data_IF_110419986710
#
_entry.id   IF_110419986710
#
_cell.length_a   1.000
_cell.length_b   1.000
_cell.length_c   1.000
_cell.angle_alpha   90.00
_cell.angle_beta   90.00
_cell.angle_gamma   90.00
#
_symmetry.space_group_name_H-M   'P 1'
#
loop_
_entity.id
_entity.type
_entity.pdbx_description
1 polymer ?
#
# COMPACT_ATOMS: atom_id res chain seq x y z
N UNK A 1 84.06 42.65 0.44
CA UNK A 1 82.27 42.70 1.12
C UNK A 1 81.35 42.07 -0.33
N UNK A 2 81.13 41.10 -0.04
CA UNK A 2 80.45 39.98 -1.19
C UNK A 2 79.03 39.75 -0.73
N UNK A 3 78.27 39.68 -1.30
CA UNK A 3 76.67 39.55 -0.94
C UNK A 3 76.22 38.10 -1.45
N UNK A 4 75.80 37.08 -0.94
CA UNK A 4 75.32 36.23 -1.30
C UNK A 4 74.04 36.13 -1.45
N UNK A 5 73.41 35.83 -2.23
CA UNK A 5 72.01 35.65 -2.58
C UNK A 5 71.50 33.97 -2.77
N UNK A 6 70.71 33.55 -2.16
CA UNK A 6 70.35 32.37 -1.63
C UNK A 6 69.14 32.08 -3.33
N UNK A 7 69.85 30.84 -3.94
CA UNK A 7 69.06 30.53 -5.24
C UNK A 7 67.68 29.95 -4.51
N UNK A 8 66.44 30.52 -5.08
CA UNK A 8 65.12 29.87 -4.88
C UNK A 8 65.26 28.73 -5.72
N UNK A 9 65.01 27.46 -5.09
CA UNK A 9 64.67 26.01 -5.79
C UNK A 9 62.67 26.17 -5.96
N UNK A 10 62.92 26.66 -7.14
CA UNK A 10 60.95 26.68 -7.44
C UNK A 10 60.59 24.58 -7.52
N UNK A 11 60.06 24.03 -6.70
CA UNK A 11 59.64 22.86 -7.04
C UNK A 11 58.24 23.02 -7.89
N UNK A 12 58.20 22.68 -8.51
CA UNK A 12 57.11 22.35 -9.65
C UNK A 12 56.59 21.21 -8.84
N UNK A 13 55.89 21.12 -8.49
CA UNK A 13 54.40 19.53 -7.95
C UNK A 13 53.92 19.19 -9.26
N UNK A 14 54.04 18.37 -9.80
CA UNK A 14 53.14 18.09 -10.86
C UNK A 14 52.13 16.77 -10.09
N UNK A 15 51.11 17.76 -9.85
CA UNK A 15 49.31 17.08 -9.50
C UNK A 15 49.22 16.28 -10.60
N UNK A 16 49.22 15.21 -10.39
CA UNK A 16 48.80 13.89 -11.26
C UNK A 16 47.85 13.97 -10.69
N UNK A 17 46.46 14.09 -11.95
CA UNK A 17 45.37 14.12 -12.19
C UNK A 17 45.10 12.61 -12.08
N UNK A 18 44.97 11.86 -11.25
CA UNK A 18 43.95 10.75 -11.30
C UNK A 18 42.84 11.13 -11.62
N UNK A 19 42.80 10.72 -12.95
CA UNK A 19 41.24 10.91 -13.05
C UNK A 19 40.36 9.72 -13.05
N UNK A 20 39.80 9.39 -12.12
CA UNK A 20 39.04 8.42 -11.63
C UNK A 20 38.40 8.22 -13.01
N UNK A 21 38.09 7.40 -14.00
CA UNK A 21 36.89 7.12 -14.91
C UNK A 21 36.17 6.47 -13.29
N UNK A 22 34.87 7.71 -13.34
CA UNK A 22 33.70 7.07 -12.97
C UNK A 22 33.30 6.06 -14.42
N UNK A 23 32.59 4.39 -13.85
CA UNK A 23 32.07 3.54 -14.62
C UNK A 23 31.52 4.74 -15.13
N UNK A 24 31.25 4.68 -16.33
CA UNK A 24 30.25 5.02 -17.26
C UNK A 24 28.48 3.94 -16.56
N UNK A 25 28.41 4.14 -15.69
CA UNK A 25 26.77 4.34 -15.21
C UNK A 25 25.96 4.27 -16.77
N UNK A 26 25.80 3.38 -17.15
CA UNK A 26 24.23 3.87 -17.83
C UNK A 26 23.32 4.39 -16.89
N UNK A 27 23.66 6.20 -16.91
CA UNK A 27 22.39 7.03 -16.59
C UNK A 27 21.39 6.09 -16.57
N UNK A 28 20.66 5.70 -15.73
CA UNK A 28 19.54 5.06 -15.89
C UNK A 28 18.08 6.34 -17.18
N UNK A 29 17.90 5.22 -18.56
CA UNK A 29 17.07 6.03 -19.18
C UNK A 29 16.29 6.06 -18.45
N UNK A 30 15.64 5.21 -17.38
CA UNK A 30 14.65 5.64 -16.65
C UNK A 30 14.57 6.86 -15.24
N UNK A 31 15.51 7.54 -15.62
CA UNK A 31 15.99 8.83 -14.36
C UNK A 31 15.50 9.72 -15.16
N UNK A 32 16.16 9.85 -16.49
CA UNK A 32 16.01 10.83 -17.90
C UNK A 32 14.84 11.13 -18.19
N UNK A 33 13.84 9.49 -18.66
CA UNK A 33 12.47 9.40 -18.48
C UNK A 33 11.82 9.89 -17.42
N UNK A 34 12.57 9.38 -16.31
CA UNK A 34 11.39 10.14 -15.43
C UNK A 34 11.30 11.80 -15.05
N UNK A 35 12.58 12.37 -15.78
CA UNK A 35 12.25 13.53 -15.45
C UNK A 35 11.93 14.11 -16.68
N UNK A 36 11.80 13.72 -18.08
CA UNK A 36 11.62 14.32 -19.33
C UNK A 36 9.86 14.76 -18.70
N UNK A 37 10.18 15.84 -18.92
CA UNK A 37 9.03 16.94 -18.90
C UNK A 37 7.35 16.57 -19.68
N UNK A 38 6.67 15.26 -19.98
CA UNK A 38 6.01 15.26 -21.11
C UNK A 38 4.84 16.63 -20.85
N UNK A 39 5.03 16.84 -21.99
CA UNK A 39 4.02 18.67 -21.84
C UNK A 39 2.48 17.51 -22.37
N UNK A 40 2.16 16.61 -22.26
CA UNK A 40 1.00 16.03 -22.67
C UNK A 40 0.27 15.98 -20.63
N UNK A 41 1.21 16.17 -19.90
CA UNK A 41 0.62 16.11 -18.54
C UNK A 41 0.46 17.34 -18.20
N UNK A 42 -1.45 17.67 -17.76
CA UNK A 42 -1.77 18.92 -17.37
C UNK A 42 -0.81 20.02 -16.41
N UNK A 43 -0.44 21.06 -16.01
CA UNK A 43 0.08 21.85 -14.99
C UNK A 43 -0.74 21.06 -13.66
N UNK A 44 -1.39 20.16 -13.24
CA UNK A 44 -1.99 20.23 -12.34
C UNK A 44 -1.44 19.23 -11.19
N UNK A 45 0.01 19.38 -10.75
CA UNK A 45 0.91 18.49 -9.95
C UNK A 45 0.31 16.81 -10.12
N UNK A 46 -0.09 16.08 -11.33
CA UNK A 46 0.10 15.10 -11.34
C UNK A 46 -1.63 14.13 -10.83
N UNK A 47 -2.61 15.52 -10.62
CA UNK A 47 -3.79 15.34 -10.28
C UNK A 47 -4.74 14.88 -11.55
N UNK A 48 -5.30 13.72 -11.47
CA UNK A 48 -6.63 13.92 -12.29
C UNK A 48 -7.80 13.60 -11.80
N UNK A 49 -8.89 14.58 -11.99
CA UNK A 49 -10.46 13.56 -11.73
C UNK A 49 -10.65 12.91 -13.15
N UNK A 50 -11.26 11.60 -12.55
CA UNK A 50 -11.45 10.23 -13.75
C UNK A 50 -12.84 10.45 -13.05
N UNK A 51 -13.78 10.62 -14.35
CA UNK A 51 -15.37 10.42 -14.32
C UNK A 51 -15.81 8.53 -14.55
N UNK A 52 -16.58 8.11 -13.80
CA UNK A 52 -16.62 7.15 -13.69
C UNK A 52 -18.26 6.40 -13.74
N UNK A 53 -19.02 5.21 -14.39
CA UNK A 53 -20.56 5.17 -14.00
C UNK A 53 -20.70 3.96 -13.05
N UNK A 54 -21.54 4.13 -12.48
CA UNK A 54 -22.10 3.66 -11.56
C UNK A 54 -23.62 3.40 -11.83
N UNK A 55 -24.14 2.34 -10.93
CA UNK A 55 -25.50 2.15 -10.97
C UNK A 55 -26.73 2.89 -10.48
N UNK A 56 -26.27 4.18 -9.74
CA UNK A 56 -26.51 5.55 -9.41
C UNK A 56 -26.15 6.75 -9.80
N UNK A 57 -25.46 6.00 -11.31
CA UNK A 57 -25.26 7.93 -12.06
C UNK A 57 -23.25 8.18 -12.16
N UNK A 58 -22.69 8.97 -12.30
CA UNK A 58 -21.57 9.10 -12.59
C UNK A 58 -21.15 9.89 -10.95
N UNK A 59 -19.70 9.70 -11.38
CA UNK A 59 -18.81 10.28 -9.57
C UNK A 59 -17.81 10.57 -10.36
N UNK A 60 -16.99 10.94 -9.55
CA UNK A 60 -15.42 11.86 -9.70
C UNK A 60 -14.84 11.32 -8.70
N UNK A 61 -13.81 10.51 -9.34
CA UNK A 61 -12.23 9.94 -8.86
C UNK A 61 -11.21 10.45 -9.23
N UNK A 62 -10.63 10.79 -7.36
CA UNK A 62 -9.58 11.57 -7.83
C UNK A 62 -7.99 10.78 -7.70
N UNK A 63 -6.97 11.25 -8.32
CA UNK A 63 -6.00 10.01 -8.58
C UNK A 63 -4.78 11.39 -8.51
N UNK A 64 -3.95 10.66 -8.39
CA UNK A 64 -2.49 11.60 -8.54
C UNK A 64 -1.05 10.88 -8.97
N UNK A 65 0.03 11.13 -10.02
CA UNK A 65 0.80 10.84 -10.20
C UNK A 65 1.99 11.00 -9.48
N UNK A 66 3.04 10.42 -8.99
CA UNK A 66 4.35 10.78 -8.70
C UNK A 66 4.96 9.74 -9.38
N UNK A 67 6.05 10.50 -10.39
CA UNK A 67 6.91 9.88 -11.27
C UNK A 67 5.95 10.00 -12.80
N UNK A 68 6.83 9.38 -14.13
CA UNK A 68 6.71 9.75 -15.25
C UNK A 68 6.40 7.94 -15.95
N UNK A 69 7.31 7.28 -15.42
CA UNK A 69 8.00 6.04 -15.65
C UNK A 69 6.82 5.18 -16.78
N UNK A 70 6.98 5.26 -18.04
CA UNK A 70 5.88 4.53 -18.74
C UNK A 70 5.57 3.06 -18.21
N UNK A 71 6.88 1.87 -17.94
CA UNK A 71 6.67 0.80 -17.99
C UNK A 71 6.70 0.17 -16.44
N UNK A 72 6.84 1.28 -15.37
CA UNK A 72 6.37 0.76 -14.52
C UNK A 72 5.30 1.68 -13.61
N UNK A 73 4.20 1.35 -13.36
CA UNK A 73 3.04 2.06 -12.82
C UNK A 73 2.36 0.97 -11.71
N UNK A 74 2.78 1.68 -10.27
CA UNK A 74 1.94 1.18 -9.18
C UNK A 74 0.35 1.99 -8.63
N UNK A 75 -0.28 1.48 -8.72
CA UNK A 75 -2.22 1.82 -8.53
C UNK A 75 -2.00 1.19 -7.28
N UNK A 76 -2.30 2.09 -6.22
CA UNK A 76 -2.12 2.33 -5.38
C UNK A 76 -3.79 1.97 -4.51
N UNK A 77 -4.31 0.98 -3.77
CA UNK A 77 -5.78 1.17 -3.08
C UNK A 77 -5.80 0.93 -2.01
N UNK A 78 -5.56 1.57 -1.20
CA UNK A 78 -5.69 2.05 0.51
C UNK A 78 -7.22 1.03 0.82
N UNK A 79 -6.84 1.05 2.32
CA UNK A 79 -7.59 0.99 2.98
C UNK A 79 -8.68 1.13 3.88
N UNK A 80 -8.76 0.32 4.92
CA UNK A 80 -10.57 1.23 5.58
C UNK A 80 -11.19 -0.26 5.45
N UNK A 81 -12.57 -0.17 4.29
CA UNK A 81 -12.83 0.65 3.28
C UNK A 81 -12.91 1.98 4.25
N UNK A 82 -12.86 2.77 3.14
CA UNK A 82 -12.80 4.58 3.80
C UNK A 82 -11.99 4.95 4.30
N UNK A 83 -10.23 4.51 4.60
CA UNK A 83 -9.22 5.31 4.32
C UNK A 83 -9.01 6.45 3.09
N UNK A 84 -7.89 7.35 2.97
CA UNK A 84 -7.57 7.77 2.15
C UNK A 84 -6.24 7.50 1.18
N UNK A 85 -5.22 7.84 0.90
CA UNK A 85 -4.44 7.31 0.13
C UNK A 85 -2.93 8.25 0.96
N UNK A 86 -3.20 9.12 1.73
CA UNK A 86 -2.12 9.66 2.87
C UNK A 86 -1.17 8.66 3.26
N UNK A 87 -1.77 8.00 3.56
CA UNK A 87 -0.89 6.89 4.46
C UNK A 87 0.36 6.02 3.86
N UNK A 88 0.05 6.35 2.30
CA UNK A 88 1.45 5.64 1.26
C UNK A 88 2.10 6.51 1.09
N UNK A 89 2.17 7.72 1.35
CA UNK A 89 2.84 9.06 1.41
C UNK A 89 4.68 8.54 1.96
N UNK A 90 4.78 7.88 2.70
CA UNK A 90 5.51 7.25 3.12
C UNK A 90 6.92 6.44 1.63
N UNK A 91 5.89 6.14 0.98
CA UNK A 91 6.65 5.20 -0.53
C UNK A 91 7.32 6.45 -1.43
N UNK A 92 6.95 7.75 -1.35
CA UNK A 92 7.55 8.56 -1.91
C UNK A 92 8.62 8.90 -1.78
N UNK A 93 9.29 8.77 -1.18
CA UNK A 93 11.07 8.74 -0.38
C UNK A 93 11.57 7.28 -1.10
N UNK A 94 11.23 6.47 -1.92
CA UNK A 94 11.43 5.09 -1.90
C UNK A 94 11.45 5.24 -3.78
N UNK A 95 10.22 4.93 -3.70
CA UNK A 95 9.67 4.31 -5.10
C UNK A 95 9.83 5.09 -6.09
N UNK A 96 10.13 6.25 -6.83
CA UNK A 96 10.13 7.55 -7.52
C UNK A 96 11.69 7.18 -7.83
N UNK A 97 12.59 7.36 -6.88
CA UNK A 97 14.33 7.29 -6.62
C UNK A 97 14.57 5.77 -7.46
N UNK A 98 13.54 4.90 -7.59
CA UNK A 98 13.85 3.61 -8.23
C UNK A 98 13.27 3.39 -9.58
N UNK A 99 12.45 4.67 -9.85
CA UNK A 99 11.84 4.94 -11.10
C UNK A 99 10.65 4.01 -11.19
N UNK A 100 9.66 3.56 -9.82
CA UNK A 100 8.12 3.34 -9.98
C UNK A 100 7.35 4.67 -9.99
N UNK A 101 6.71 4.88 -11.08
CA UNK A 101 5.75 5.68 -11.07
C UNK A 101 4.51 5.10 -9.92
N UNK A 102 4.68 6.14 -9.02
CA UNK A 102 3.22 6.00 -8.01
C UNK A 102 2.03 6.63 -8.60
N UNK A 103 0.82 5.91 -8.50
CA UNK A 103 -0.63 6.73 -8.13
C UNK A 103 -1.27 6.30 -7.40
N UNK A 104 -1.73 7.02 -6.44
CA UNK A 104 -2.57 7.59 -5.34
C UNK A 104 -4.41 7.55 -6.46
N UNK A 105 -5.10 7.20 -5.49
CA UNK A 105 -6.03 6.64 -6.14
C UNK A 105 -7.00 7.17 -4.70
N UNK A 106 -7.87 7.63 -4.82
CA UNK A 106 -9.07 8.19 -3.46
C UNK A 106 -10.11 7.07 -4.27
N UNK A 107 -10.73 6.25 -3.38
CA UNK A 107 -11.82 5.66 -4.17
C UNK A 107 -12.92 6.60 -3.68
N UNK A 108 -14.29 5.81 -4.48
CA UNK A 108 -15.61 6.88 -4.31
C UNK A 108 -15.67 6.69 -2.64
N UNK A 109 -16.12 7.55 -2.48
CA UNK A 109 -16.44 7.96 -1.05
C UNK A 109 -15.26 7.66 0.08
N UNK A 110 -13.97 8.85 -0.45
CA UNK A 110 -12.87 8.57 0.24
C UNK A 110 -12.26 9.73 -0.41
N UNK A 111 -11.84 10.69 0.60
CA UNK A 111 -10.80 11.65 0.80
C UNK A 111 -11.23 12.47 -0.75
N UNK A 112 -10.70 12.72 -1.48
CA UNK A 112 -10.62 13.62 -2.62
C UNK A 112 -11.94 13.39 -4.04
N UNK A 113 -11.66 12.34 -3.66
CA UNK A 113 -13.14 11.81 -4.54
C UNK A 113 -14.68 12.06 -4.31
N UNK A 114 -15.80 12.22 -4.76
CA UNK A 114 -16.87 12.33 -4.53
C UNK A 114 -17.76 11.23 -3.63
N UNK A 115 -18.04 11.94 -2.58
CA UNK A 115 -19.03 11.21 -1.76
C UNK A 115 -20.74 11.15 -1.47
N UNK A 116 -20.93 9.99 -2.12
CA UNK A 116 -22.55 9.77 -2.17
C UNK A 116 -22.96 9.33 -0.84
N UNK A 117 -24.21 9.74 -0.49
CA UNK A 117 -24.60 9.49 0.76
C UNK A 117 -25.45 7.88 0.24
N UNK A 118 -26.07 7.83 -0.93
CA UNK A 118 -26.26 5.99 -0.58
C UNK A 118 -25.49 4.66 -0.29
N UNK A 119 -25.85 4.63 0.98
CA UNK A 119 -25.11 2.76 1.29
C UNK A 119 -24.98 2.08 0.52
N UNK A 120 -26.18 1.93 -0.26
CA UNK A 120 -25.96 0.79 -1.66
C UNK A 120 -24.86 0.99 -2.52
N UNK A 121 -24.39 1.95 -2.26
CA UNK A 121 -22.87 1.69 -3.25
C UNK A 121 -21.98 1.09 -2.70
N UNK A 122 -21.87 0.59 -1.47
CA UNK A 122 -20.88 0.16 -0.46
C UNK A 122 -20.83 -1.18 -0.86
N UNK A 123 -20.80 -1.55 -2.11
CA UNK A 123 -20.87 -3.24 -2.63
C UNK A 123 -19.12 -3.30 -3.41
N UNK A 124 -18.72 -4.39 -2.93
CA UNK A 124 -17.45 -5.05 -3.22
C UNK A 124 -16.98 -4.99 -4.78
N UNK A 125 -18.82 -6.15 -5.41
CA UNK A 125 -18.44 -5.77 -6.72
C UNK A 125 -18.17 -4.23 -7.60
N UNK A 126 -18.74 -3.15 -7.18
CA UNK A 126 -19.05 -1.95 -7.65
C UNK A 126 -17.59 -1.51 -7.62
N UNK A 127 -16.56 -1.47 -6.48
CA UNK A 127 -15.75 -1.22 -6.48
C UNK A 127 -14.42 -2.17 -7.33
N UNK A 128 -14.32 -3.23 -7.76
CA UNK A 128 -14.19 -3.90 -8.96
C UNK A 128 -14.09 -3.22 -9.87
N UNK A 129 -15.20 -2.83 -10.67
CA UNK A 129 -16.47 -2.12 -11.59
C UNK A 129 -15.08 -0.75 -11.48
N UNK A 130 -15.17 -0.07 -10.50
CA UNK A 130 -14.43 1.05 -10.32
C UNK A 130 -13.05 1.33 -10.57
N UNK A 131 -12.02 0.22 -10.29
CA UNK A 131 -10.87 0.14 -10.77
C UNK A 131 -10.57 -0.31 -11.78
N UNK A 132 -11.27 -0.86 -12.81
CA UNK A 132 -11.31 -1.18 -13.97
C UNK A 132 -11.78 0.12 -14.96
N UNK A 133 -12.84 0.96 -14.49
CA UNK A 133 -12.65 1.79 -14.88
C UNK A 133 -11.55 3.01 -15.11
N UNK A 134 -11.36 3.28 -13.60
CA UNK A 134 -9.67 3.76 -13.07
C UNK A 134 -9.02 3.26 -13.96
N UNK A 135 -8.37 2.34 -13.71
CA UNK A 135 -7.34 1.64 -15.11
C UNK A 135 -7.67 2.00 -16.33
N UNK A 136 -8.63 2.12 -17.08
CA UNK A 136 -8.98 2.45 -18.71
C UNK A 136 -8.41 3.55 -18.68
N UNK A 137 -8.82 4.88 -17.60
CA UNK A 137 -8.83 6.21 -18.10
C UNK A 137 -6.99 6.55 -17.53
N UNK A 138 -6.58 5.87 -17.37
CA UNK A 138 -5.30 6.05 -16.84
C UNK A 138 -4.12 5.18 -17.67
N UNK A 139 -4.99 4.13 -18.77
CA UNK A 139 -4.11 3.62 -19.69
C UNK A 139 -3.17 2.65 -18.99
N UNK A 140 -3.60 1.87 -18.56
CA UNK A 140 -2.79 0.90 -17.56
C UNK A 140 -3.31 -0.15 -18.37
N UNK A 141 -2.03 -1.16 -18.06
CA UNK A 141 -2.22 -2.75 -19.20
C UNK A 141 -1.07 -3.52 -18.43
N UNK A 142 -0.86 -4.80 -18.97
CA UNK A 142 0.23 -5.80 -18.70
C UNK A 142 1.06 -5.80 -18.78
N UNK A 143 1.54 -4.59 -19.84
CA UNK A 143 2.93 -4.17 -20.18
C UNK A 143 3.18 -3.44 -18.81
N UNK A 144 2.59 -2.85 -18.17
CA UNK A 144 3.02 -1.62 -17.06
C UNK A 144 2.46 -1.38 -15.95
N UNK A 145 1.14 -2.37 -15.61
CA UNK A 145 0.18 -2.25 -14.34
C UNK A 145 1.02 -3.33 -13.51
N UNK A 146 1.09 -2.58 -12.12
CA UNK A 146 1.17 -3.30 -10.82
C UNK A 146 0.13 -2.55 -10.55
N UNK A 147 -0.52 -3.28 -9.40
CA UNK A 147 -2.00 -3.53 -8.78
C UNK A 147 -1.46 -3.67 -6.78
N UNK A 148 -1.16 -2.83 -6.41
CA UNK A 148 -1.18 -3.01 -4.61
C UNK A 148 -2.33 -2.72 -3.95
N UNK A 149 -2.72 -3.63 -3.42
CA UNK A 149 -3.71 -3.36 -2.30
C UNK A 149 -2.71 -3.50 -0.94
N UNK A 150 -3.16 -2.74 -0.09
CA UNK A 150 -3.39 -2.97 1.14
C UNK A 150 -4.55 -2.96 2.17
N UNK A 151 -4.48 -3.79 3.32
CA UNK A 151 -5.63 -3.86 3.94
C UNK A 151 -7.43 -4.17 3.12
N UNK A 152 -8.22 -3.66 3.20
CA UNK A 152 -9.35 -3.68 2.86
C UNK A 152 -9.11 -3.52 0.73
N UNK A 153 -8.28 -2.57 0.69
CA UNK A 153 -7.06 -2.73 -0.59
C UNK A 153 -6.84 -4.09 -1.40
N UNK A 154 -6.56 -5.22 -0.46
CA UNK A 154 -5.82 -5.90 -0.41
C UNK A 154 -7.55 -7.31 -0.71
N UNK A 155 -8.40 -6.82 -0.38
CA UNK A 155 -9.20 -8.03 -1.03
C UNK A 155 -9.87 -7.68 -2.01
N UNK A 156 -10.02 -6.18 -1.93
CA UNK A 156 -10.53 -5.41 -3.49
C UNK A 156 -9.44 -5.97 -4.99
N UNK A 157 -7.83 -6.11 -4.52
CA UNK A 157 -6.68 -6.11 -5.97
C UNK A 157 -7.01 -7.69 -5.76
N UNK A 158 -7.31 -8.61 -4.97
CA UNK A 158 -7.70 -10.24 -5.10
C UNK A 158 -8.51 -10.08 -6.31
N UNK A 159 -10.23 -9.64 -6.02
CA UNK A 159 -11.39 -9.31 -6.59
C UNK A 159 -10.88 -8.93 -8.13
N UNK A 160 -10.18 -7.81 -8.20
CA UNK A 160 -9.67 -7.40 -9.55
C UNK A 160 -9.01 -8.11 -10.04
N UNK A 161 -8.11 -8.93 -9.21
CA UNK A 161 -7.16 -9.94 -10.39
C UNK A 161 -7.89 -11.21 -10.48
N UNK A 162 -8.82 -12.20 -9.49
CA UNK A 162 -9.41 -12.57 -10.17
C UNK A 162 -10.27 -12.54 -11.61
N UNK A 163 -11.25 -11.54 -11.46
CA UNK A 163 -11.72 -10.99 -12.97
C UNK A 163 -10.83 -10.49 -14.02
N UNK A 164 -10.00 -9.55 -13.72
CA UNK A 164 -9.08 -8.84 -14.75
C UNK A 164 -7.83 -8.97 -14.96
N UNK A 165 -7.21 -10.50 -14.13
CA UNK A 165 -5.42 -10.28 -14.34
C UNK A 165 -4.75 -10.31 -15.80
N UNK A 166 -5.39 -10.39 -16.27
CA UNK A 166 -5.43 -10.09 -18.00
C UNK A 166 -4.48 -8.75 -18.06
N UNK A 167 -4.73 -8.05 -17.43
CA UNK A 167 -4.29 -6.49 -17.46
C UNK A 167 -3.11 -6.06 -16.68
N UNK A 168 -2.93 -6.82 -15.99
CA UNK A 168 -1.57 -6.85 -14.66
C UNK A 168 -0.66 -7.21 -15.25
N UNK A 169 0.10 -6.88 -15.29
CA UNK A 169 2.01 -6.76 -14.85
C UNK A 169 2.51 -7.45 -13.40
N UNK A 170 1.75 -7.38 -12.47
CA UNK A 170 2.25 -7.75 -10.97
C UNK A 170 1.32 -7.64 -10.20
N UNK A 171 0.92 -8.03 -8.68
CA UNK A 171 -0.30 -8.55 -8.08
C UNK A 171 0.76 -8.35 -6.61
N UNK A 172 0.24 -7.30 -5.64
CA UNK A 172 1.10 -7.12 -4.67
C UNK A 172 -0.40 -6.88 -3.18
N UNK A 173 -0.25 -7.75 -2.76
CA UNK A 173 -1.13 -7.92 -1.76
C UNK A 173 -0.52 -7.96 -0.10
N UNK A 174 -0.80 -6.38 0.20
CA UNK A 174 -0.30 -6.23 1.30
C UNK A 174 -1.05 -6.46 2.61
N UNK A 175 -0.63 -7.11 3.85
CA UNK A 175 -1.14 -6.89 5.30
C UNK A 175 -2.96 -7.37 4.95
N UNK A 176 -3.47 -8.12 4.18
CA UNK A 176 -4.74 -8.72 3.72
C UNK A 176 -4.71 -10.72 3.47
N UNK A 177 -5.63 -11.12 4.58
CA UNK A 177 -5.64 -12.59 4.16
C UNK A 177 -6.92 -12.67 3.12
N UNK A 178 -6.39 -13.76 3.01
CA UNK A 178 -7.87 -14.10 1.86
C UNK A 178 -9.24 -15.07 2.49
N UNK A 179 -9.27 -14.26 3.52
CA UNK A 179 -10.21 -14.77 4.19
C UNK A 179 -10.80 -14.05 5.22
N UNK A 180 -11.81 -13.79 5.45
CA UNK A 180 -12.51 -12.45 6.61
C UNK A 180 -12.90 -13.32 8.06
N UNK A 181 -13.78 -14.92 7.38
CA UNK A 181 -13.64 -15.85 8.66
C UNK A 181 -12.51 -16.36 9.21
N UNK A 182 -11.48 -16.43 8.69
CA UNK A 182 -9.78 -16.71 9.07
C UNK A 182 -9.61 -15.62 9.94
N UNK A 183 -9.51 -14.24 8.96
CA UNK A 183 -9.04 -12.84 9.83
C UNK A 183 -10.17 -12.97 11.34
N UNK A 184 -11.14 -12.95 11.15
CA UNK A 184 -12.05 -12.79 12.45
C UNK A 184 -11.83 -14.24 13.51
N UNK A 185 -11.17 -15.42 13.05
CA UNK A 185 -11.17 -16.32 14.07
C UNK A 185 -9.42 -16.03 14.66
N UNK A 186 -8.30 -15.54 13.32
CA UNK A 186 -7.21 -15.18 14.17
C UNK A 186 -7.41 -13.61 15.24
N UNK A 187 -8.28 -12.85 14.86
CA UNK A 187 -8.56 -12.06 16.19
C UNK A 187 -8.86 -12.44 17.39
N UNK A 188 -9.79 -13.62 17.18
CA UNK A 188 -10.79 -14.07 18.57
C UNK A 188 -9.78 -15.23 19.18
N UNK A 189 -8.69 -16.09 18.47
CA UNK A 189 -8.17 -16.89 19.09
C UNK A 189 -6.26 -16.68 19.32
N UNK A 190 -6.46 -15.50 18.50
CA UNK A 190 -4.89 -14.98 19.16
C UNK A 190 -4.99 -13.67 19.39
N UNK A 191 -5.22 -12.86 18.88
CA UNK A 191 -5.42 -11.53 19.09
C UNK A 191 -5.83 -10.76 20.48
N UNK A 192 -7.24 -11.50 20.85
CA UNK A 192 -7.67 -11.30 22.05
C UNK A 192 -7.48 -11.27 23.23
N UNK A 193 -6.70 -12.60 23.10
CA UNK A 193 -5.33 -13.40 24.21
C UNK A 193 -4.57 -12.31 24.53
N UNK A 194 -4.51 -11.32 24.55
CA UNK A 194 -3.38 -10.72 24.20
C UNK A 194 -3.79 -9.24 25.35
N UNK A 195 -4.92 -9.54 25.00
CA UNK A 195 -5.38 -8.01 26.15
C UNK A 195 -5.58 -8.33 27.63
N UNK A 196 -5.44 -7.19 28.46
CA UNK A 196 -6.10 -7.63 29.59
C UNK A 196 -7.60 -8.26 29.72
N UNK A 197 -7.95 -9.29 30.42
CA UNK A 197 -9.68 -9.87 30.45
C UNK A 197 -10.16 -8.64 30.71
N UNK A 198 -10.34 -7.51 31.62
CA UNK A 198 -11.26 -6.95 32.49
C UNK A 198 -11.58 -5.63 31.01
N UNK A 199 -10.47 -5.31 30.29
CA UNK A 199 -10.37 -4.22 28.90
C UNK A 199 -11.23 -5.49 28.11
N UNK A 200 -10.63 -6.53 27.84
CA UNK A 200 -11.65 -7.06 26.59
C UNK A 200 -12.95 -7.47 27.02
N UNK A 201 -12.93 -7.68 28.24
CA UNK A 201 -14.78 -8.12 28.67
C UNK A 201 -15.30 -6.43 28.53
N UNK A 202 -14.82 -5.37 28.80
CA UNK A 202 -15.79 -4.68 28.43
C UNK A 202 -15.67 -3.50 27.13
N UNK A 203 -14.37 -4.09 26.39
CA UNK A 203 -14.65 -3.80 24.90
C UNK A 203 -16.13 -4.88 24.01
N UNK A 204 -16.04 -6.18 24.55
CA UNK A 204 -17.48 -7.04 24.01
C UNK A 204 -18.44 -6.75 24.71
N UNK A 205 -19.02 -5.78 26.09
CA UNK A 205 -19.75 -5.73 26.33
C UNK A 205 -20.76 -4.27 25.56
N UNK A 206 -19.26 -3.49 25.21
CA UNK A 206 -19.69 -2.07 24.02
C UNK A 206 -19.87 -3.19 22.81
N UNK A 207 -19.76 -3.32 22.62
CA UNK A 207 -19.72 -4.27 20.79
C UNK A 207 -21.38 -5.01 21.04
N UNK A 208 -21.43 -5.62 22.22
CA UNK A 208 -22.67 -6.79 22.20
C UNK A 208 -23.99 -5.57 22.68
N UNK A 209 -23.74 -4.45 22.61
CA UNK A 209 -24.77 -3.24 22.89
C UNK A 209 -24.92 -2.34 21.48
N UNK A 210 -23.85 -2.92 20.63
CA UNK A 210 -23.93 -2.21 19.54
C UNK A 210 -23.50 -0.22 19.43
N UNK A 211 -23.03 -0.15 20.78
CA UNK A 211 -22.89 1.56 21.28
C UNK A 211 -21.38 2.16 20.91
N UNK A 212 -21.64 1.92 19.21
CA UNK A 212 -19.80 2.09 18.85
C UNK A 212 -19.26 3.36 18.70
N UNK A 213 -20.44 4.79 18.73
CA UNK A 213 -20.06 5.90 19.07
C UNK A 213 -19.92 5.80 20.55
N UNK A 214 -19.45 5.06 21.67
CA UNK A 214 -19.42 5.46 22.86
C UNK A 214 -17.67 5.40 22.85
N UNK A 215 -17.17 6.71 22.99
CA UNK A 215 -16.17 7.34 23.37
C UNK A 215 -14.93 6.58 23.66
N UNK A 216 -15.47 5.54 25.35
CA UNK A 216 -15.18 4.35 25.65
C UNK A 216 -14.31 3.49 24.89
N UNK A 217 -14.74 3.02 23.81
CA UNK A 217 -14.72 2.05 23.05
C UNK A 217 -13.11 2.53 22.04
N UNK A 218 -12.87 3.41 21.74
CA UNK A 218 -11.69 3.52 20.67
C UNK A 218 -10.66 4.02 22.00
N UNK A 219 -11.29 4.43 23.14
CA UNK A 219 -9.87 5.01 24.33
C UNK A 219 -9.18 3.56 24.98
N UNK A 220 -10.11 2.34 24.31
CA UNK A 220 -9.59 1.04 24.96
C UNK A 220 -8.87 0.62 24.01
N UNK A 221 -9.55 0.69 23.00
CA UNK A 221 -8.22 -0.18 21.28
C UNK A 221 -7.30 0.39 21.74
N UNK A 222 -7.34 1.61 21.25
CA UNK A 222 -6.00 2.59 21.04
C UNK A 222 -4.67 1.93 21.71
N UNK A 223 -4.71 1.87 22.84
CA UNK A 223 -3.37 1.87 23.54
C UNK A 223 -3.17 -0.04 23.38
N UNK A 224 -4.84 -0.62 23.68
CA UNK A 224 -4.64 -1.88 23.62
C UNK A 224 -4.37 -3.36 22.67
N UNK A 225 -4.81 -2.42 21.35
CA UNK A 225 -4.57 -2.96 19.98
C UNK A 225 -3.97 -2.02 19.14
N UNK A 226 -4.66 -1.19 18.76
CA UNK A 226 -3.98 -0.23 17.40
C UNK A 226 -2.47 0.00 18.01
N UNK A 227 -2.40 0.63 18.64
CA UNK A 227 -0.57 0.59 18.74
C UNK A 227 0.61 -0.63 19.22
N UNK A 228 -0.61 -1.44 19.18
CA UNK A 228 0.81 -3.22 19.23
C UNK A 228 0.60 -3.66 17.89
N UNK A 229 -0.85 -4.07 16.73
CA UNK A 229 -0.96 -4.62 15.78
C UNK A 229 -1.67 -3.26 14.61
N UNK A 230 -2.07 -2.16 15.07
CA UNK A 230 -1.93 -0.87 13.62
C UNK A 230 -0.79 -0.33 13.11
N UNK A 231 -0.60 -0.01 14.13
CA UNK A 231 1.06 0.82 14.26
C UNK A 231 1.49 0.88 15.24
N UNK A 232 2.98 0.35 15.12
CA UNK A 232 3.65 -0.13 16.43
C UNK A 232 4.43 1.08 17.11
N UNK A 233 4.10 2.29 17.24
CA UNK A 233 4.68 3.89 17.57
C UNK A 233 3.61 4.08 18.58
N UNK A 234 3.95 4.51 19.72
CA UNK A 234 3.01 5.35 20.74
C UNK A 234 1.87 6.33 20.15
N UNK A 235 0.98 6.06 20.71
CA UNK A 235 -0.34 6.70 20.09
C UNK A 235 0.37 8.34 19.18
N UNK A 236 0.61 8.80 20.44
CA UNK A 236 0.93 10.23 20.51
C UNK A 236 2.51 10.46 19.17
N UNK A 237 2.81 9.70 18.69
CA UNK A 237 3.57 9.21 18.06
C UNK A 237 3.81 9.17 16.23
N UNK A 238 2.66 8.58 16.29
CA UNK A 238 2.14 7.77 14.76
C UNK A 238 2.41 9.13 13.65
N UNK A 239 2.68 8.87 12.92
CA UNK A 239 3.07 9.20 11.39
C UNK A 239 1.86 9.97 11.45
N UNK A 240 2.19 11.52 11.11
CA UNK A 240 1.12 12.64 10.51
C UNK A 240 -0.11 12.04 9.35
N UNK A 241 0.95 11.13 7.95
CA UNK A 241 0.22 11.18 7.11
C UNK A 241 -0.66 9.77 7.46
N UNK A 242 -0.33 8.92 8.57
CA UNK A 242 -1.58 8.12 9.31
C UNK A 242 -2.43 8.51 9.77
N UNK A 243 -2.68 9.26 10.86
CA UNK A 243 -3.37 10.09 11.44
C UNK A 243 -4.00 11.05 10.43
N UNK A 244 -3.60 12.01 9.58
CA UNK A 244 -4.14 12.14 8.49
C UNK A 244 -5.42 11.73 7.69
N UNK A 245 -4.44 10.37 7.26
CA UNK A 245 -5.89 9.21 6.20
C UNK A 245 -6.90 8.52 7.62
N UNK A 246 -6.46 8.48 8.89
CA UNK A 246 -7.21 7.86 9.54
C UNK A 246 -8.71 8.71 10.46
N UNK A 247 -8.24 10.30 10.11
CA UNK A 247 -8.72 11.54 10.88
C UNK A 247 -9.80 11.26 9.17
N UNK A 248 -9.32 11.31 8.27
CA UNK A 248 -10.89 11.41 6.82
C UNK A 248 -11.30 10.59 6.54
N UNK A 249 -11.44 9.13 7.52
CA UNK A 249 -11.90 7.86 7.15
C UNK A 249 -13.57 8.24 7.66
N UNK A 250 -14.07 7.79 6.21
CA UNK A 250 -15.80 7.42 5.80
C UNK A 250 -16.09 6.49 6.50
N UNK A 251 -16.52 6.94 7.64
CA UNK A 251 -16.85 6.38 9.38
C UNK A 251 -18.63 5.66 8.28
N UNK A 252 -19.51 5.89 7.64
CA UNK A 252 -20.68 5.09 7.16
C UNK A 252 -20.09 3.81 5.84
N UNK A 253 -19.13 4.13 5.39
CA UNK A 253 -18.41 3.11 4.49
C UNK A 253 -18.04 2.01 5.07
N UNK A 254 -16.61 2.35 6.33
CA UNK A 254 -16.44 1.99 7.10
C UNK A 254 -16.87 0.84 7.94
N UNK A 255 -18.29 1.16 8.64
CA UNK A 255 -18.88 -0.07 9.29
C UNK A 255 -20.11 -0.49 8.83
N UNK A 256 -19.85 -0.24 7.38
CA UNK A 256 -21.09 -0.75 6.59
C UNK A 256 -20.55 -2.03 5.60
N UNK A 257 -18.97 -2.37 5.78
CA UNK A 257 -18.10 -3.10 5.18
C UNK A 257 -17.60 -3.60 5.94
N UNK A 258 -16.58 -2.83 6.47
CA UNK A 258 -15.51 -3.48 7.94
C UNK A 258 -16.61 -3.91 9.19
N UNK A 259 -17.25 -3.09 9.59
CA UNK A 259 -17.37 -3.16 10.71
C UNK A 259 -16.88 -2.23 11.90
N UNK A 260 -17.19 -2.65 13.53
CA UNK A 260 -16.89 -1.20 13.90
C UNK A 260 -15.55 -0.93 14.37
N UNK A 261 -14.45 -1.73 14.04
CA UNK A 261 -13.46 -1.24 14.22
C UNK A 261 -12.44 -2.63 13.40
N UNK A 262 -10.79 -2.42 13.67
CA UNK A 262 -9.56 -3.13 13.09
C UNK A 262 -9.70 -4.80 13.97
N UNK A 263 -10.59 -4.48 15.16
CA UNK A 263 -10.54 -5.80 15.86
C UNK A 263 -10.85 -7.32 15.51
N UNK A 264 -12.24 -7.24 14.80
CA UNK A 264 -12.43 -8.22 14.16
C UNK A 264 -13.39 -7.56 12.67
N UNK A 265 -14.36 -8.54 12.19
CA UNK A 265 -14.99 -8.26 10.55
C UNK A 265 -16.77 -8.75 11.14
N UNK A 266 -17.71 -7.36 10.96
CA UNK A 266 -18.79 -7.46 11.28
C UNK A 266 -19.63 -6.70 10.31
N UNK A 267 -19.29 -6.28 8.80
CA UNK A 267 -20.37 -5.32 8.16
C UNK A 267 -20.10 -6.86 7.03
N UNK A 268 -20.38 -6.13 5.70
CA UNK A 268 -21.12 -7.33 4.17
C UNK A 268 -19.77 -8.11 4.20
N UNK A 269 -18.23 -7.38 4.64
CA UNK A 269 -17.50 -8.21 4.09
C UNK A 269 -17.33 -9.73 5.02
N UNK A 270 -18.58 -9.97 5.96
CA UNK A 270 -17.60 -10.98 7.09
C UNK A 270 -17.73 -12.27 6.35
N UNK A 271 -18.39 -12.71 5.20
CA UNK A 271 -18.22 -14.02 4.86
C UNK A 271 -17.58 -13.86 3.32
N UNK A 272 -16.70 -13.37 3.33
CA UNK A 272 -15.47 -13.02 1.82
C UNK A 272 -14.75 -13.99 2.04
N UNK A 273 -14.68 -15.28 1.39
CA UNK A 273 -13.59 -15.82 1.23
C UNK A 273 -13.23 -16.48 -0.24
N UNK A 274 -11.79 -16.25 -1.06
CA UNK A 274 -11.23 -16.40 -1.83
C UNK A 274 -10.02 -17.46 -1.65
N UNK A 275 -10.00 -18.48 -0.31
CA UNK A 275 -8.92 -19.30 -0.37
C UNK A 275 -8.93 -20.43 -1.56
N UNK A 276 -10.15 -20.91 -1.65
CA UNK A 276 -10.20 -21.99 -3.22
C UNK A 276 -9.74 -21.11 -4.33
N UNK A 277 -9.73 -19.91 -4.33
CA UNK A 277 -9.87 -19.09 -5.71
C UNK A 277 -8.40 -18.57 -6.20
N UNK A 278 -7.64 -18.61 -5.17
CA UNK A 278 -6.14 -18.15 -5.15
C UNK A 278 -5.60 -18.80 -6.45
N UNK A 279 -5.46 -19.94 -6.49
CA UNK A 279 -4.95 -20.46 -7.70
C UNK A 279 -5.17 -20.33 -9.28
N UNK A 280 -5.76 -19.87 -9.30
CA UNK A 280 -6.74 -18.79 -10.84
C UNK A 280 -6.14 -17.29 -10.53
N UNK A 281 -5.40 -16.84 -9.84
CA UNK A 281 -4.31 -15.75 -9.83
C UNK A 281 -3.11 -16.66 -10.52
N UNK A 282 -2.89 -16.05 -11.70
CA UNK A 282 -1.82 -16.98 -12.69
C UNK A 282 -0.77 -15.35 -12.64
N UNK A 283 -0.75 -14.40 -12.70
CA UNK A 283 0.07 -13.48 -12.93
C UNK A 283 1.07 -13.61 -11.59
N UNK A 284 2.43 -12.66 -11.76
CA UNK A 284 3.47 -12.56 -10.85
C UNK A 284 2.55 -11.97 -9.63
N UNK A 285 2.46 -12.29 -8.13
CA UNK A 285 2.02 -11.83 -7.18
C UNK A 285 3.08 -12.01 -5.71
N UNK A 286 2.83 -11.16 -4.74
CA UNK A 286 3.35 -11.00 -3.79
C UNK A 286 2.41 -10.75 -2.84
N UNK A 287 2.62 -11.93 -1.89
CA UNK A 287 2.03 -11.37 -0.24
C UNK A 287 3.01 -10.64 0.17
N UNK A 288 2.47 -9.39 1.59
CA UNK A 288 3.32 -9.11 2.46
C UNK A 288 2.47 -9.12 3.32
N UNK A 289 3.70 -9.88 4.37
CA UNK A 289 3.07 -10.40 5.81
C UNK A 289 3.81 -9.90 6.90
N UNK A 290 3.13 -9.82 7.85
CA UNK A 290 4.24 -8.51 9.64
C UNK A 290 3.47 -9.20 10.46
N UNK A 291 4.99 -9.36 11.36
CA UNK A 291 4.67 -10.54 12.88
C UNK A 291 3.80 -10.03 13.45
N UNK A 292 3.50 -8.58 13.96
CA UNK A 292 2.53 -8.40 15.04
C UNK A 292 1.13 -7.64 14.23
N UNK A 293 0.98 -7.78 12.55
CA UNK A 293 -0.34 -7.86 12.22
C UNK A 293 -1.28 -8.47 12.92
N UNK A 294 -2.93 -7.37 12.28
CA UNK A 294 -4.13 -7.98 12.72
C UNK A 294 -4.29 -9.39 11.60
N UNK A 295 -4.01 -9.57 10.38
CA UNK A 295 -3.82 -10.51 9.71
C UNK A 295 -2.53 -11.53 9.94
N UNK A 296 -3.15 -12.96 10.38
CA UNK A 296 -2.25 -13.54 10.32
C UNK A 296 -0.38 -14.15 9.51
N UNK A 297 -0.13 -14.16 9.78
CA UNK A 297 1.72 -14.03 8.97
C UNK A 297 1.58 -15.23 8.38
N UNK A 298 1.50 -16.56 9.05
CA UNK A 298 1.15 -17.97 8.52
C UNK A 298 0.35 -17.58 7.32
N UNK A 299 -0.79 -17.29 7.67
CA UNK A 299 -2.00 -17.01 5.89
C UNK A 299 -1.66 -16.84 5.09
N UNK A 300 -0.46 -15.29 5.53
CA UNK A 300 -0.07 -14.88 4.76
C UNK A 300 1.05 -15.67 3.68
N UNK A 301 1.81 -16.23 4.24
CA UNK A 301 3.20 -16.85 4.01
C UNK A 301 2.54 -18.03 2.92
N UNK A 302 1.24 -18.45 3.46
CA UNK A 302 0.64 -19.66 2.93
C UNK A 302 -0.25 -19.30 2.17
N UNK A 303 -0.94 -17.71 1.53
CA UNK A 303 -1.82 -17.34 0.28
C UNK A 303 -0.16 -17.76 -0.74
N UNK A 304 0.86 -16.97 -0.52
CA UNK A 304 2.12 -16.81 -1.26
C UNK A 304 2.53 -18.69 -2.05
N UNK A 305 2.17 -19.23 -1.69
CA UNK A 305 2.38 -20.67 -2.16
C UNK A 305 0.68 -20.97 -3.51
N UNK A 306 -0.50 -20.51 -2.33
CA UNK A 306 -1.37 -21.00 -3.57
C UNK A 306 -1.66 -20.06 -4.84
N UNK A 307 -0.84 -18.79 -4.84
CA UNK A 307 -0.71 -18.38 -6.40
C UNK A 307 0.65 -18.73 -6.89
N UNK A 308 -0.15 -19.08 -8.58
CA UNK A 308 0.79 -19.64 -9.24
C UNK A 308 1.92 -18.96 -9.57
N UNK A 309 2.60 -18.25 -9.15
CA UNK A 309 3.51 -17.50 -9.61
C UNK A 309 3.76 -16.45 -8.14
N UNK A 310 3.85 -17.15 -7.31
CA UNK A 310 3.76 -16.42 -5.60
C UNK A 310 5.22 -16.28 -5.29
N UNK A 311 5.09 -15.22 -4.58
CA UNK A 311 6.27 -15.17 -3.85
C UNK A 311 5.70 -13.91 -2.41
N UNK A 312 6.78 -14.37 -1.47
CA UNK A 312 6.24 -13.87 0.27
C UNK A 312 7.01 -12.68 0.83
N UNK A 313 6.54 -11.89 1.23
CA UNK A 313 7.88 -10.29 1.98
C UNK A 313 7.21 -11.06 3.26
N UNK A 314 7.91 -11.23 4.57
CA UNK A 314 7.60 -11.29 5.60
C UNK A 314 8.60 -9.62 6.59
N UNK A 315 7.80 -9.22 6.94
CA UNK A 315 8.25 -8.05 7.45
C UNK A 315 8.16 -7.94 9.72
N UNK A 316 9.15 -8.92 9.83
CA UNK A 316 9.65 -9.26 11.58
C UNK A 316 9.14 -8.21 12.52
N UNK A 317 9.29 -7.21 12.28
CA UNK A 317 9.39 -5.45 12.78
C UNK A 317 8.03 -5.44 12.91
N UNK A 318 7.62 -5.56 12.23
CA UNK A 318 6.02 -5.01 11.17
C UNK A 318 4.66 -5.18 11.96
N UNK A 319 3.69 -4.68 11.70
CA UNK A 319 2.26 -4.79 12.16
C UNK A 319 1.52 -4.31 10.51
N UNK A 320 0.19 -3.82 10.98
CA UNK A 320 -0.64 -3.21 9.72
C UNK A 320 -0.15 -2.97 8.88
N UNK A 321 0.50 -1.78 9.60
CA UNK A 321 1.16 -0.74 9.30
C UNK A 321 3.04 -0.59 8.82
N UNK A 322 3.10 -1.97 8.61
CA UNK A 322 4.56 -2.27 8.51
C UNK A 322 5.68 -1.65 7.18
N UNK A 323 4.59 -0.93 6.48
CA UNK A 323 5.48 0.42 5.47
C UNK A 323 5.99 1.56 6.54
N UNK A 324 5.81 1.91 7.82
CA UNK A 324 5.91 2.23 8.64
C UNK A 324 7.09 1.83 9.76
N UNK A 325 6.59 1.09 10.61
CA UNK A 325 6.93 0.38 12.05
C UNK A 325 8.47 -0.23 11.37
N UNK A 326 7.89 -1.36 9.81
CA UNK A 326 9.69 -2.00 9.61
C UNK A 326 9.61 -1.87 8.20
N UNK A 327 9.71 -0.45 7.96
CA UNK A 327 9.86 0.21 6.65
C UNK A 327 10.68 -0.17 5.46
N UNK A 328 12.16 -0.93 6.13
CA UNK A 328 13.12 -0.44 5.12
C UNK A 328 12.63 -1.97 4.93
N UNK A 329 12.09 -3.23 4.95
CA UNK A 329 12.11 -4.50 4.88
C UNK A 329 11.11 -4.38 3.57
N UNK A 330 9.82 -4.02 4.17
CA UNK A 330 8.80 -3.44 3.33
C UNK A 330 9.13 -2.84 2.08
N UNK A 331 9.76 -1.82 2.05
CA UNK A 331 9.84 -1.11 0.78
C UNK A 331 11.13 -1.69 -0.27
N UNK A 332 12.38 -2.25 0.42
CA UNK A 332 13.50 -2.86 -0.53
C UNK A 332 12.42 -4.19 -0.90
N UNK A 333 11.89 -5.08 0.00
CA UNK A 333 11.07 -6.05 -0.58
C UNK A 333 10.21 -5.41 -1.65
N UNK A 334 9.36 -4.86 -1.65
CA UNK A 334 8.57 -4.38 -2.88
C UNK A 334 9.17 -4.01 -3.82
N UNK A 335 10.20 -3.30 -3.97
CA UNK A 335 11.08 -3.00 -4.67
C UNK A 335 12.36 -3.87 -5.76
N UNK A 336 12.55 -4.62 -4.87
CA UNK A 336 12.89 -6.09 -5.16
C UNK A 336 11.93 -6.74 -6.30
N UNK A 337 11.11 -7.38 -5.49
CA UNK A 337 9.93 -7.90 -6.33
C UNK A 337 9.27 -7.36 -7.63
N UNK A 338 9.07 -5.88 -7.30
CA UNK A 338 8.61 -5.21 -9.20
C UNK A 338 9.85 -4.90 -9.84
N UNK A 339 11.07 -5.05 -9.34
CA UNK A 339 11.80 -4.81 -10.50
C UNK A 339 12.30 -6.42 -10.89
N UNK A 340 12.27 -7.63 -10.43
CA UNK A 340 12.39 -8.88 -10.55
C UNK A 340 11.37 -8.76 -11.85
N UNK A 341 10.31 -8.59 -11.16
CA UNK A 341 8.81 -9.23 -12.65
C UNK A 341 8.84 -7.67 -13.61
N UNK A 342 9.39 -6.98 -13.44
CA UNK A 342 10.17 -5.86 -14.76
C UNK A 342 10.99 -6.74 -15.73
N UNK A 343 12.11 -7.61 -15.08
CA UNK A 343 12.62 -8.38 -15.38
C UNK A 343 12.42 -9.12 -16.35
N UNK A 344 11.26 -9.84 -15.64
CA UNK A 344 10.59 -10.94 -16.24
C UNK A 344 10.71 -12.12 -15.63
N UNK A 345 11.08 -12.08 -14.58
CA UNK A 345 10.75 -13.19 -13.40
C UNK A 345 9.21 -13.55 -12.91
N UNK A 346 9.07 -14.77 -12.99
CA UNK A 346 7.57 -14.65 -12.90
C UNK A 346 7.17 -15.19 -11.05
N UNK A 347 8.46 -15.78 -10.54
CA UNK A 347 8.21 -15.25 -8.85
C UNK A 347 9.64 -14.79 -8.78
N UNK A 348 9.54 -14.07 -7.84
CA UNK A 348 10.75 -13.24 -7.64
C UNK A 348 11.02 -14.10 -5.58
N UNK A 349 12.28 -14.17 -5.43
CA UNK A 349 12.81 -14.38 -3.86
C UNK A 349 13.44 -13.51 -3.26
N UNK A 350 12.40 -13.04 -2.03
CA UNK A 350 12.82 -12.27 -1.15
C UNK A 350 13.54 -12.15 -0.18
#
# INVERSE_FOLDING_TARGET
MTKHYPKLLLLILTTAFCACKQPSGQSSTALADYLKDSSAIPRTGGIQMIKINTPKGKFNIWTKKIGNNPKIKLLLLNGGPGCTHEYFECMESFLPAEGIEMIYYDQLGCGNSDNPKDTSMWELPRFVEEVEQVRQALKLDSTNFYLLGHSWGGILAMEYALKYQKNLKGLIISNMMSSCPDYGKYGEEVLAKQFDPKVLARIREIEAKKDFDNPEYMQLLMPNFYAKHICRFPVDQWPEPVNRSLGKLNHSLYVTMQGPSEFGIGGNLTNWDRKAQLKNITVPALSIGAQYDTMDPKHMQWMATQFKNGSYLYCPNGSHMAMYDDQLMYMNGLIKFIKGVDAGEKSVKL
#
